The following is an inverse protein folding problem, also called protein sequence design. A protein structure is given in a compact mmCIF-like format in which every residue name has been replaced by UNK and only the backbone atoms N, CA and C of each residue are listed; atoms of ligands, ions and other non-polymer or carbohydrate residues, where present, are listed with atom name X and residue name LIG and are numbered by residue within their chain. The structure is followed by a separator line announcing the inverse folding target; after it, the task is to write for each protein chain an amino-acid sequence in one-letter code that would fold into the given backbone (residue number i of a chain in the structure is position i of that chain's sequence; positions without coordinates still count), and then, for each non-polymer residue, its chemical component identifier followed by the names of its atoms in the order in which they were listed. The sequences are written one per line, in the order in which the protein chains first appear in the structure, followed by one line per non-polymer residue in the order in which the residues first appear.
data_IF_233077356809
#
_entry.id   IF_233077356809
#
_cell.length_a   1.000
_cell.length_b   1.000
_cell.length_c   1.000
_cell.angle_alpha   90.00
_cell.angle_beta   90.00
_cell.angle_gamma   90.00
#
_symmetry.space_group_name_H-M   'P 1'
#
loop_
_entity.id
_entity.type
_entity.pdbx_description
1 polymer ?
#
# COMPACT_ATOMS: atom_id res chain seq x y z
N UNK A 1 26.34 -31.50 -24.81
CA UNK A 1 26.22 -31.95 -23.30
C UNK A 1 26.81 -30.56 -22.31
N UNK A 2 27.82 -29.81 -23.02
CA UNK A 2 28.13 -28.30 -22.81
C UNK A 2 26.72 -27.31 -22.32
N UNK A 3 26.26 -27.54 -23.38
CA UNK A 3 25.11 -26.36 -22.90
C UNK A 3 23.79 -26.65 -22.04
N UNK A 4 24.28 -28.04 -21.92
CA UNK A 4 22.89 -28.41 -20.80
C UNK A 4 23.26 -28.62 -20.04
N UNK A 5 24.74 -28.64 -19.11
CA UNK A 5 25.67 -28.16 -18.38
C UNK A 5 25.28 -26.95 -18.08
N UNK A 6 25.69 -25.72 -18.67
CA UNK A 6 25.70 -24.81 -18.31
C UNK A 6 24.13 -23.44 -18.43
N UNK A 7 23.07 -23.74 -19.03
CA UNK A 7 22.24 -23.99 -18.53
C UNK A 7 21.30 -24.46 -17.15
N UNK A 8 21.95 -25.57 -16.35
CA UNK A 8 21.54 -26.27 -15.34
C UNK A 8 22.21 -25.36 -14.50
N UNK A 9 23.95 -24.97 -14.46
CA UNK A 9 24.63 -24.16 -13.74
C UNK A 9 23.97 -23.03 -14.13
N UNK A 10 23.34 -21.92 -14.65
CA UNK A 10 22.52 -20.67 -14.28
C UNK A 10 21.17 -21.12 -13.66
N UNK A 11 20.02 -22.14 -14.23
CA UNK A 11 19.07 -22.36 -13.42
C UNK A 11 19.62 -22.98 -11.63
N UNK A 12 20.69 -23.18 -11.56
CA UNK A 12 21.27 -23.77 -9.99
C UNK A 12 21.18 -21.96 -9.32
N UNK A 13 22.07 -20.80 -10.02
CA UNK A 13 21.91 -20.00 -9.27
C UNK A 13 21.30 -18.96 -8.97
N UNK A 14 20.22 -18.88 -10.11
CA UNK A 14 18.37 -19.14 -9.78
C UNK A 14 18.31 -19.63 -8.40
N UNK A 15 18.04 -20.39 -8.29
CA UNK A 15 17.76 -20.90 -7.06
C UNK A 15 18.64 -20.92 -5.74
N UNK A 16 19.56 -21.14 -5.78
CA UNK A 16 20.32 -20.60 -4.45
C UNK A 16 20.16 -19.17 -4.38
N UNK A 17 20.31 -18.42 -5.45
CA UNK A 17 20.04 -16.43 -4.87
C UNK A 17 18.66 -16.68 -3.95
N UNK A 18 17.60 -17.31 -4.46
CA UNK A 18 16.31 -17.04 -4.09
C UNK A 18 16.33 -17.90 -2.18
N UNK A 19 16.73 -19.50 -2.18
CA UNK A 19 17.25 -20.02 -1.19
C UNK A 19 18.23 -18.93 -0.34
N UNK A 20 19.18 -18.39 -0.46
CA UNK A 20 19.90 -17.94 0.57
C UNK A 20 18.93 -16.55 0.95
N UNK A 21 17.95 -15.94 0.17
CA UNK A 21 16.94 -14.88 0.29
C UNK A 21 16.07 -15.48 1.92
N UNK A 22 15.91 -16.59 1.37
CA UNK A 22 14.43 -17.21 2.26
C UNK A 22 14.90 -18.33 3.48
N UNK A 23 16.09 -19.14 3.51
CA UNK A 23 16.97 -19.98 4.48
C UNK A 23 18.27 -19.81 4.52
N UNK A 24 19.04 -18.67 4.54
CA UNK A 24 20.34 -18.33 4.14
C UNK A 24 20.26 -17.34 4.65
N UNK A 25 21.90 -16.62 4.64
CA UNK A 25 22.51 -15.62 5.17
C UNK A 25 22.09 -14.60 3.88
N UNK A 26 21.18 -13.42 3.97
CA UNK A 26 20.71 -12.65 2.61
C UNK A 26 21.70 -11.86 2.19
N UNK A 27 22.81 -10.97 2.58
CA UNK A 27 23.98 -10.50 2.16
C UNK A 27 24.73 -11.44 1.37
N UNK A 28 24.97 -12.85 1.44
CA UNK A 28 25.76 -13.63 0.78
C UNK A 28 25.44 -13.70 -0.56
N UNK A 29 24.11 -13.42 -0.91
CA UNK A 29 23.61 -13.74 -2.08
C UNK A 29 24.41 -12.45 -3.17
N UNK A 30 25.22 -11.81 -2.65
CA UNK A 30 26.61 -10.95 -3.47
C UNK A 30 27.31 -11.49 -4.09
N UNK A 31 28.06 -13.20 -3.35
CA UNK A 31 28.80 -13.93 -3.80
C UNK A 31 28.28 -14.70 -5.13
N UNK A 32 27.42 -14.41 -5.14
CA UNK A 32 26.53 -15.46 -6.65
C UNK A 32 26.57 -14.62 -8.09
N UNK A 33 27.19 -13.32 -8.15
CA UNK A 33 27.03 -12.46 -8.83
C UNK A 33 28.73 -12.04 -9.38
N UNK A 34 28.79 -12.01 -10.46
CA UNK A 34 30.12 -11.25 -10.82
C UNK A 34 30.64 -9.97 -10.01
N UNK A 35 31.86 -9.34 -10.08
CA UNK A 35 32.59 -8.71 -9.08
C UNK A 35 31.56 -7.27 -9.66
N UNK A 36 31.30 -6.82 -10.77
CA UNK A 36 30.26 -5.74 -11.47
C UNK A 36 29.25 -6.20 -11.25
N UNK A 37 28.61 -7.17 -10.91
CA UNK A 37 27.24 -7.73 -11.09
C UNK A 37 26.29 -6.44 -10.33
N UNK A 38 24.95 -6.46 -11.28
CA UNK A 38 23.79 -5.68 -11.14
C UNK A 38 22.84 -6.01 -10.50
N UNK A 39 22.26 -5.63 -9.52
CA UNK A 39 20.61 -5.58 -8.98
C UNK A 39 19.73 -4.41 -9.36
N UNK A 40 18.61 -4.79 -10.34
CA UNK A 40 18.15 -3.43 -10.26
C UNK A 40 16.35 -3.73 -10.09
N UNK A 41 15.73 -2.46 -9.62
CA UNK A 41 14.06 -2.30 -10.12
C UNK A 41 13.82 -1.52 -10.43
N UNK A 42 13.43 -1.94 -11.92
CA UNK A 42 13.22 -0.66 -12.88
C UNK A 42 11.72 -0.46 -12.47
N UNK A 43 11.12 0.89 -13.54
CA UNK A 43 9.72 0.72 -13.46
C UNK A 43 8.95 0.38 -13.57
N UNK A 44 7.60 0.21 -13.02
CA UNK A 44 7.45 1.11 -12.03
C UNK A 44 7.65 0.95 -10.60
N UNK A 45 8.82 0.02 -10.23
CA UNK A 45 9.72 0.35 -8.74
C UNK A 45 10.16 1.72 -8.86
N UNK A 46 10.39 1.34 -7.56
CA UNK A 46 11.82 3.03 -7.34
C UNK A 46 12.93 3.21 -7.83
N UNK A 47 13.15 2.29 -8.76
CA UNK A 47 14.40 2.91 -9.61
C UNK A 47 15.66 2.42 -9.08
N UNK A 48 15.61 1.92 -7.85
CA UNK A 48 17.10 1.47 -7.15
C UNK A 48 17.61 0.61 -8.05
N UNK A 49 18.91 0.40 -7.93
CA UNK A 49 19.69 -0.15 -8.56
C UNK A 49 21.06 -0.06 -7.18
N UNK A 50 21.90 -0.96 -7.62
CA UNK A 50 22.86 -1.79 -6.89
C UNK A 50 23.67 -2.43 -7.63
N UNK A 51 25.21 -1.83 -7.32
CA UNK A 51 26.38 -2.37 -8.52
C UNK A 51 27.18 -3.11 -8.05
N UNK A 52 27.86 -3.77 -8.19
CA UNK A 52 29.17 -4.73 -7.40
C UNK A 52 29.03 -5.03 -6.09
N UNK A 53 29.75 -6.67 -5.78
CA UNK A 53 29.52 -7.08 -4.81
C UNK A 53 29.25 -6.73 -3.54
N UNK A 54 29.92 -5.45 -3.41
CA UNK A 54 29.77 -4.57 -2.15
C UNK A 54 28.49 -3.85 -1.81
N UNK A 55 28.38 -2.96 -2.76
CA UNK A 55 26.68 -2.84 -2.87
C UNK A 55 25.49 -3.55 -2.74
N UNK A 56 25.59 -4.61 -3.18
CA UNK A 56 24.64 -6.12 -3.31
C UNK A 56 24.65 -6.80 -1.77
N UNK A 57 25.90 -6.85 -1.29
CA UNK A 57 25.97 -7.21 0.41
C UNK A 57 25.51 -6.00 1.63
N UNK A 58 25.62 -4.96 1.32
CA UNK A 58 24.89 -3.46 1.70
C UNK A 58 23.59 -3.84 1.46
N UNK A 59 23.00 -3.94 0.21
CA UNK A 59 21.61 -4.01 -0.02
C UNK A 59 20.92 -5.03 0.83
N UNK A 60 21.15 -6.60 0.38
CA UNK A 60 20.35 -7.43 1.13
C UNK A 60 20.70 -7.21 2.29
N UNK A 61 21.88 -7.16 2.67
CA UNK A 61 22.41 -6.96 4.35
C UNK A 61 21.38 -6.51 5.37
N UNK A 62 20.52 -4.84 4.56
CA UNK A 62 20.06 -4.31 5.55
C UNK A 62 18.54 -4.84 5.60
N UNK A 63 18.31 -6.38 4.93
CA UNK A 63 16.83 -6.57 5.53
C UNK A 63 16.75 -6.94 7.25
N UNK A 64 15.82 -6.88 7.32
CA UNK A 64 14.91 -7.12 9.22
C UNK A 64 15.27 -8.35 9.27
N UNK A 65 16.10 -8.68 10.44
CA UNK A 65 16.37 -10.15 10.52
C UNK A 65 14.79 -10.74 11.01
N UNK A 66 13.55 -10.15 11.48
CA UNK A 66 12.12 -10.68 11.89
C UNK A 66 11.39 -11.35 10.42
N UNK A 67 11.92 -10.78 9.31
CA UNK A 67 11.72 -10.94 8.03
C UNK A 67 11.55 -12.21 8.12
N UNK A 68 10.39 -13.14 7.51
CA UNK A 68 9.96 -14.32 7.30
C UNK A 68 9.73 -14.02 5.65
N UNK A 69 10.59 -14.88 4.71
CA UNK A 69 9.87 -15.20 3.37
C UNK A 69 10.14 -16.38 2.54
N UNK A 70 9.00 -16.46 2.00
CA UNK A 70 9.36 -17.77 0.85
C UNK A 70 8.71 -17.51 -0.37
N UNK A 71 9.78 -17.78 -1.09
CA UNK A 71 9.53 -17.22 -2.63
C UNK A 71 9.41 -18.78 -3.74
N UNK A 72 8.26 -18.50 -4.41
CA UNK A 72 8.27 -19.73 -5.42
C UNK A 72 8.94 -19.64 -6.91
N UNK A 73 9.80 -20.35 -7.01
CA UNK A 73 10.10 -20.40 -8.15
C UNK A 73 9.62 -20.88 -9.35
N UNK A 74 9.02 -20.47 -10.20
CA UNK A 74 8.43 -21.11 -11.97
C UNK A 74 9.02 -20.84 -13.32
N UNK A 75 8.71 -21.58 -13.97
CA UNK A 75 9.05 -20.90 -15.16
C UNK A 75 10.33 -20.47 -15.96
N UNK A 76 11.29 -20.90 -14.96
CA UNK A 76 12.52 -21.03 -15.48
C UNK A 76 13.02 -21.42 -16.67
N UNK A 77 13.20 -20.22 -17.77
CA UNK A 77 13.97 -20.20 -18.86
C UNK A 77 14.94 -19.89 -19.26
N UNK A 78 16.47 -20.70 -19.24
CA UNK A 78 17.37 -20.74 -19.41
C UNK A 78 17.69 -20.56 -20.87
N UNK A 79 18.88 -19.99 -21.92
CA UNK A 79 19.27 -19.67 -23.10
C UNK A 79 20.65 -19.40 -22.76
N UNK A 80 21.40 -20.41 -23.24
CA UNK A 80 23.17 -20.04 -23.44
C UNK A 80 22.95 -18.91 -24.65
N UNK A 81 23.96 -18.12 -24.71
CA UNK A 81 23.90 -17.19 -25.77
C UNK A 81 24.94 -17.45 -26.59
N UNK A 82 26.19 -17.98 -25.84
CA UNK A 82 27.79 -18.16 -26.22
C UNK A 82 28.23 -18.95 -25.26
N UNK A 83 29.81 -19.20 -25.52
CA UNK A 83 30.21 -20.22 -24.48
C UNK A 83 30.45 -19.68 -23.16
N UNK A 84 30.62 -18.51 -22.64
CA UNK A 84 30.67 -17.71 -21.90
C UNK A 84 29.56 -16.43 -21.09
N UNK A 85 28.61 -16.51 -21.80
CA UNK A 85 27.27 -16.08 -21.66
C UNK A 85 25.70 -16.86 -21.64
N UNK A 86 24.68 -16.54 -21.03
CA UNK A 86 23.37 -16.84 -20.88
C UNK A 86 22.42 -15.97 -20.42
N UNK A 87 20.95 -15.79 -20.56
CA UNK A 87 19.85 -15.07 -20.22
C UNK A 87 19.22 -16.14 -19.75
N UNK A 88 18.13 -15.72 -18.76
CA UNK A 88 17.06 -16.05 -18.49
C UNK A 88 15.90 -15.19 -18.28
N UNK A 89 14.73 -15.98 -18.32
CA UNK A 89 13.47 -15.50 -17.54
C UNK A 89 13.09 -16.50 -15.91
N UNK A 90 12.68 -15.68 -14.92
CA UNK A 90 12.00 -16.78 -13.88
C UNK A 90 11.37 -16.22 -13.45
N UNK A 91 9.87 -16.69 -13.28
CA UNK A 91 9.05 -16.40 -12.32
C UNK A 91 8.93 -16.63 -11.13
N UNK A 92 8.76 -15.66 -10.43
CA UNK A 92 8.90 -15.49 -8.86
C UNK A 92 7.00 -15.13 -8.22
N UNK A 93 6.88 -16.25 -7.10
CA UNK A 93 5.59 -15.63 -6.28
C UNK A 93 6.21 -15.81 -5.07
N UNK A 94 6.32 -14.21 -3.69
CA UNK A 94 6.64 -14.20 -2.88
C UNK A 94 5.60 -13.90 -1.84
N UNK A 95 5.50 -14.59 -0.66
CA UNK A 95 4.96 -14.79 0.49
C UNK A 95 5.75 -13.77 1.30
N UNK A 96 5.60 -13.13 2.05
CA UNK A 96 6.54 -12.36 3.10
C UNK A 96 6.09 -12.16 4.17
N UNK A 97 6.38 -11.69 5.50
CA UNK A 97 5.67 -11.13 6.83
C UNK A 97 6.83 -10.65 7.34
N UNK A 98 6.70 -9.67 8.14
CA UNK A 98 7.65 -8.99 9.21
C UNK A 98 7.18 -9.15 10.97
N UNK A 99 7.62 -9.54 12.09
CA UNK A 99 7.78 -9.53 12.69
C UNK A 99 6.89 -10.90 13.24
N UNK A 100 7.05 -11.67 12.69
CA UNK A 100 6.21 -12.84 12.74
C UNK A 100 6.98 -13.95 13.50
N UNK A 101 6.15 -14.27 15.23
CA UNK A 101 7.03 -15.29 15.70
C UNK A 101 6.25 -16.23 15.88
N UNK A 102 4.70 -17.20 15.16
CA UNK A 102 4.13 -18.36 15.05
C UNK A 102 4.88 -19.24 14.70
N UNK A 103 3.86 -20.25 14.99
CA UNK A 103 4.38 -21.53 13.63
C UNK A 103 3.87 -21.30 12.39
N UNK A 104 2.64 -21.20 12.24
CA UNK A 104 2.39 -21.59 11.15
C UNK A 104 1.95 -19.66 10.68
N UNK A 105 2.05 -19.44 9.26
CA UNK A 105 1.73 -18.22 9.10
C UNK A 105 0.38 -18.13 8.72
N UNK A 106 -1.08 -17.47 8.44
CA UNK A 106 -1.85 -17.65 8.25
C UNK A 106 -1.88 -16.99 6.51
N UNK A 107 -3.27 -17.67 5.86
CA UNK A 107 -3.52 -17.88 4.91
C UNK A 107 -3.47 -16.96 4.16
N UNK A 108 -2.86 -15.51 3.37
CA UNK A 108 -3.14 -14.14 2.71
C UNK A 108 -2.29 -14.66 1.24
N UNK A 109 -3.10 -13.57 0.27
CA UNK A 109 -2.22 -12.90 -1.42
C UNK A 109 -0.84 -13.04 -1.03
N UNK A 110 0.13 -13.44 -2.03
CA UNK A 110 1.15 -13.53 -2.17
C UNK A 110 1.42 -11.91 -2.29
N UNK A 111 2.77 -11.27 -1.70
CA UNK A 111 2.72 -9.65 -1.43
C UNK A 111 3.74 -8.99 -2.94
N UNK A 112 4.15 -10.39 -3.56
CA UNK A 112 5.07 -9.82 -4.87
C UNK A 112 4.37 -11.07 -6.09
N UNK A 113 4.08 -10.63 -7.41
CA UNK A 113 4.23 -11.70 -8.59
C UNK A 113 4.90 -11.38 -9.48
N UNK A 114 5.49 -11.61 -10.21
CA UNK A 114 6.60 -11.08 -11.19
C UNK A 114 7.64 -11.82 -11.49
N UNK A 115 8.52 -11.35 -12.31
CA UNK A 115 9.77 -12.02 -13.01
C UNK A 115 11.23 -11.52 -12.67
N UNK A 116 12.09 -12.41 -12.75
CA UNK A 116 13.50 -11.90 -13.35
C UNK A 116 13.91 -12.03 -14.48
N UNK A 117 14.48 -11.01 -15.06
CA UNK A 117 15.22 -11.13 -15.98
C UNK A 117 17.05 -11.66 -15.75
N UNK A 118 17.22 -12.27 -16.15
CA UNK A 118 18.94 -12.33 -15.84
C UNK A 118 19.54 -12.10 -17.10
N UNK A 119 20.96 -11.40 -16.78
CA UNK A 119 22.38 -12.38 -17.56
C UNK A 119 23.07 -13.04 -16.62
N UNK A 120 23.88 -13.97 -17.54
CA UNK A 120 24.67 -14.30 -16.36
C UNK A 120 26.52 -14.62 -17.72
N UNK A 121 27.70 -14.43 -16.88
CA UNK A 121 28.51 -14.70 -16.85
C UNK A 121 29.68 -15.48 -16.63
N UNK A 122 30.28 -16.23 -17.48
CA UNK A 122 31.53 -17.48 -17.36
C UNK A 122 32.52 -16.24 -16.82
N UNK A 123 33.20 -16.92 -15.48
CA UNK A 123 34.45 -16.03 -15.15
C UNK A 123 35.09 -17.16 -14.69
N UNK A 124 36.42 -16.89 -14.58
CA UNK A 124 37.52 -18.41 -14.50
C UNK A 124 37.10 -19.85 -14.54
N UNK A 125 36.07 -19.99 -14.97
CA UNK A 125 34.92 -21.41 -15.33
C UNK A 125 33.67 -21.70 -14.76
N UNK A 126 33.55 -20.84 -13.74
CA UNK A 126 32.34 -20.58 -12.88
C UNK A 126 31.54 -19.74 -14.12
N UNK A 127 30.19 -20.42 -13.94
CA UNK A 127 28.51 -19.13 -14.31
C UNK A 127 28.29 -18.16 -13.14
N UNK A 128 28.41 -16.98 -13.18
CA UNK A 128 27.64 -15.81 -12.06
C UNK A 128 26.81 -15.33 -12.52
N UNK A 129 25.77 -14.38 -12.01
CA UNK A 129 24.98 -13.70 -12.11
C UNK A 129 25.77 -12.64 -12.83
N UNK A 130 25.45 -11.82 -13.90
CA UNK A 130 25.87 -10.67 -14.49
C UNK A 130 25.36 -9.68 -14.41
N UNK A 131 24.21 -9.67 -14.45
CA UNK A 131 22.79 -8.47 -13.88
C UNK A 131 21.51 -9.48 -13.27
N UNK A 132 20.76 -8.64 -12.17
CA UNK A 132 19.44 -9.48 -12.47
C UNK A 132 17.89 -8.08 -12.41
N UNK A 133 17.57 -7.91 -12.96
CA UNK A 133 16.22 -7.44 -12.81
C UNK A 133 14.96 -7.67 -13.10
N UNK A 134 14.51 -7.10 -11.89
CA UNK A 134 13.06 -7.21 -11.38
C UNK A 134 11.92 -6.40 -12.60
N UNK A 135 10.66 -7.87 -12.32
CA UNK A 135 9.43 -6.90 -13.50
C UNK A 135 8.31 -6.87 -12.35
N UNK A 136 7.68 -6.18 -12.15
CA UNK A 136 6.76 -6.28 -10.91
C UNK A 136 5.09 -6.11 -10.86
N UNK A 137 4.28 -6.88 -12.12
CA UNK A 137 3.01 -6.38 -11.94
C UNK A 137 2.34 -6.53 -11.02
N UNK A 138 2.59 -7.19 -9.89
CA UNK A 138 1.79 -7.26 -8.80
C UNK A 138 2.64 -7.23 -7.32
N UNK A 139 2.47 -6.10 -6.45
CA UNK A 139 3.47 -5.87 -5.40
C UNK A 139 2.86 -4.83 -4.74
N UNK A 140 2.48 -4.99 -3.25
CA UNK A 140 2.39 -4.49 -2.19
C UNK A 140 3.36 -4.24 -1.06
N UNK A 141 2.75 -3.64 -0.04
CA UNK A 141 3.43 -3.37 1.50
C UNK A 141 4.07 -5.08 1.76
N UNK A 142 4.90 -5.49 2.70
CA UNK A 142 4.93 -6.61 3.72
C UNK A 142 4.43 -6.03 4.99
N UNK A 143 3.12 -7.37 5.01
CA UNK A 143 2.68 -7.30 6.04
C UNK A 143 3.43 -7.42 7.91
N UNK A 144 3.04 -6.91 8.64
CA UNK A 144 3.66 -7.17 10.13
C UNK A 144 2.70 -7.75 11.06
N UNK A 145 2.97 -8.81 11.60
CA UNK A 145 2.57 -9.35 12.88
C UNK A 145 2.45 -8.30 13.88
N UNK A 146 1.11 -8.39 14.45
CA UNK A 146 0.55 -7.91 15.71
C UNK A 146 -0.09 -6.65 15.67
N UNK A 147 -0.60 -5.89 14.97
CA UNK A 147 -1.53 -4.68 14.66
C UNK A 147 -1.70 -4.98 13.03
N UNK A 148 -3.15 -4.87 12.82
CA UNK A 148 -3.68 -4.23 11.96
C UNK A 148 -3.43 -2.52 12.27
N UNK A 149 -2.31 -2.30 11.30
CA UNK A 149 -2.04 -1.04 11.59
C UNK A 149 -3.05 -0.03 11.28
N UNK A 150 -3.53 0.44 12.55
CA UNK A 150 -4.31 1.66 12.53
C UNK A 150 -3.48 2.85 12.51
N UNK A 151 -4.10 3.54 10.82
CA UNK A 151 -3.26 4.72 10.47
C UNK A 151 -4.33 5.59 10.57
N UNK A 152 -3.38 6.66 11.27
CA UNK A 152 -4.02 7.82 11.28
C UNK A 152 -3.85 8.87 10.04
N UNK A 153 -5.43 8.81 9.68
CA UNK A 153 -6.19 9.69 8.25
C UNK A 153 -5.98 11.55 8.87
N UNK A 154 -4.93 12.08 7.73
CA UNK A 154 -4.45 13.21 8.18
C UNK A 154 -4.51 14.12 6.50
N UNK A 155 -5.78 15.58 6.35
CA UNK A 155 -5.66 16.25 5.47
C UNK A 155 -5.88 17.89 5.99
N UNK A 156 -5.37 18.51 5.32
CA UNK A 156 -5.68 20.14 5.47
C UNK A 156 -6.64 20.54 4.71
N UNK A 157 -7.56 19.31 3.99
CA UNK A 157 -8.73 19.86 3.01
C UNK A 157 -9.97 19.93 3.79
N UNK A 158 -9.97 19.10 5.01
CA UNK A 158 -11.38 18.96 6.19
C UNK A 158 -10.75 19.81 7.36
N UNK A 159 -11.43 19.78 8.39
CA UNK A 159 -11.54 20.83 9.69
C UNK A 159 -10.93 19.51 10.52
N UNK A 160 -9.55 20.49 10.76
CA UNK A 160 -9.27 19.45 12.18
C UNK A 160 -8.73 20.64 13.20
N UNK A 161 -9.90 21.69 13.46
CA UNK A 161 -9.43 22.38 14.39
C UNK A 161 -9.31 22.64 15.56
N UNK A 162 -8.32 23.30 16.46
CA UNK A 162 -7.93 23.69 17.69
C UNK A 162 -8.86 23.95 18.80
N UNK A 163 -9.42 23.37 19.80
CA UNK A 163 -10.09 24.14 20.49
C UNK A 163 -9.60 25.63 21.10
N UNK A 164 -10.40 26.50 20.96
CA UNK A 164 -10.39 27.99 21.61
C UNK A 164 -9.14 28.24 22.42
N UNK A 165 -8.77 27.34 23.37
CA UNK A 165 -7.68 26.93 24.24
C UNK A 165 -6.32 26.80 23.37
N UNK A 166 -6.14 26.33 21.99
CA UNK A 166 -4.98 25.56 21.30
C UNK A 166 -4.89 24.63 21.23
N UNK A 167 -5.77 23.63 21.56
CA UNK A 167 -5.76 22.39 22.12
C UNK A 167 -6.39 21.67 21.13
N UNK A 168 -5.48 20.44 20.97
CA UNK A 168 -6.05 19.81 19.10
C UNK A 168 -7.29 18.89 19.33
N UNK A 169 -8.23 18.64 18.91
CA UNK A 169 -9.10 17.71 18.88
C UNK A 169 -9.04 16.30 19.45
N UNK A 170 -8.98 15.38 20.64
CA UNK A 170 -8.57 14.64 21.29
C UNK A 170 -9.52 13.10 19.93
N UNK A 171 -9.25 13.74 18.97
CA UNK A 171 -9.90 12.62 17.73
C UNK A 171 -8.80 12.84 16.52
N UNK A 172 -8.51 11.48 16.08
CA UNK A 172 -8.20 11.66 14.04
C UNK A 172 -9.47 11.89 13.61
N UNK A 173 -9.29 12.32 12.39
CA UNK A 173 -9.77 12.92 11.31
C UNK A 173 -10.37 11.84 10.70
N UNK A 174 -9.37 10.64 10.37
CA UNK A 174 -9.88 9.15 10.17
C UNK A 174 -9.14 7.91 10.82
N UNK A 175 -9.32 7.08 10.72
CA UNK A 175 -8.60 5.84 10.69
C UNK A 175 -8.82 4.79 10.20
N UNK A 176 -7.82 4.64 9.53
CA UNK A 176 -7.71 3.08 7.87
C UNK A 176 -7.16 2.17 9.64
N UNK A 177 -8.20 0.97 8.99
CA UNK A 177 -7.54 -0.42 9.07
C UNK A 177 -7.90 -1.49 8.38
N UNK A 178 -7.15 -2.14 7.64
CA UNK A 178 -6.85 -2.88 6.25
C UNK A 178 -7.39 -2.03 5.57
N UNK A 179 -8.86 -2.54 4.29
CA UNK A 179 -9.68 -1.80 3.55
C UNK A 179 -10.61 -0.91 4.06
N UNK A 180 -10.69 -0.79 5.51
CA UNK A 180 -11.79 0.04 5.96
C UNK A 180 -11.46 1.56 6.66
N UNK A 181 -11.93 2.59 6.00
CA UNK A 181 -11.85 3.83 6.69
C UNK A 181 -13.10 4.56 7.45
N UNK A 182 -12.60 4.79 8.84
CA UNK A 182 -13.79 4.97 9.52
C UNK A 182 -12.94 7.05 9.64
N UNK A 183 -14.47 8.06 9.40
CA UNK A 183 -13.93 9.31 9.44
C UNK A 183 -14.66 9.60 10.98
N UNK A 184 -13.83 10.61 11.73
CA UNK A 184 -14.48 11.70 12.72
C UNK A 184 -15.84 12.16 12.16
N UNK A 185 -16.77 12.57 12.93
CA UNK A 185 -18.17 13.29 12.66
C UNK A 185 -17.61 14.91 11.84
N UNK A 186 -17.42 15.03 10.32
CA UNK A 186 -17.17 16.47 9.95
C UNK A 186 -18.42 17.63 10.08
N UNK A 187 -18.24 18.16 10.04
CA UNK A 187 -18.54 19.65 10.25
C UNK A 187 -18.81 20.61 9.27
N UNK A 188 -19.51 21.11 9.22
CA UNK A 188 -19.74 22.42 7.66
C UNK A 188 -18.49 23.35 7.84
N UNK A 189 -17.22 23.32 8.58
CA UNK A 189 -16.46 24.54 8.86
C UNK A 189 -15.44 24.63 7.54
N UNK A 190 -15.09 25.28 7.18
CA UNK A 190 -13.93 25.46 6.45
C UNK A 190 -12.78 25.15 6.81
N UNK A 191 -11.73 24.28 6.51
CA UNK A 191 -10.02 24.04 7.13
C UNK A 191 -9.51 25.17 7.08
N UNK A 192 -9.85 26.38 6.53
CA UNK A 192 -8.63 27.16 6.19
C UNK A 192 -8.76 28.11 7.26
N UNK A 193 -10.38 28.44 6.83
CA UNK A 193 -11.13 29.76 8.02
C UNK A 193 -11.43 29.68 8.83
N UNK A 194 -11.86 28.59 9.09
CA UNK A 194 -12.57 28.17 10.41
C UNK A 194 -14.76 28.36 10.26
N UNK A 195 -14.57 29.24 9.40
CA UNK A 195 -16.24 29.80 8.94
C UNK A 195 -17.26 28.43 8.44
N UNK A 196 -18.37 28.86 9.10
CA UNK A 196 -19.10 28.09 8.23
C UNK A 196 -20.51 28.65 6.94
N UNK A 197 -20.92 28.23 6.48
CA UNK A 197 -22.70 29.00 6.09
C UNK A 197 -23.57 29.10 7.11
N UNK A 198 -24.42 30.15 6.44
CA UNK A 198 -25.50 30.39 7.58
C UNK A 198 -26.17 29.31 7.12
N UNK A 199 -26.93 29.21 5.73
CA UNK A 199 -27.39 28.06 5.44
C UNK A 199 -27.59 27.08 5.50
N UNK A 200 -28.64 26.32 5.99
CA UNK A 200 -28.38 24.53 6.10
C UNK A 200 -27.58 23.63 4.73
N UNK A 201 -28.54 24.44 3.37
CA UNK A 201 -28.34 23.37 2.50
C UNK A 201 -26.64 23.68 2.10
N UNK A 202 -26.03 25.07 2.43
CA UNK A 202 -24.66 24.91 2.41
C UNK A 202 -23.58 24.53 2.91
N UNK A 203 -24.39 23.92 4.63
CA UNK A 203 -23.63 23.82 5.54
C UNK A 203 -23.64 22.10 5.23
N UNK A 204 -24.63 21.55 4.89
CA UNK A 204 -24.45 20.26 4.34
C UNK A 204 -23.95 19.75 3.01
N UNK A 205 -23.66 20.06 2.00
CA UNK A 205 -22.88 20.44 1.50
C UNK A 205 -21.53 20.41 1.37
N UNK A 206 -21.17 21.68 2.38
CA UNK A 206 -19.65 21.51 3.24
C UNK A 206 -19.36 19.97 3.79
N UNK A 207 -20.11 19.56 4.89
CA UNK A 207 -20.41 18.52 5.44
C UNK A 207 -19.34 17.38 4.58
N UNK A 208 -20.59 16.94 3.76
CA UNK A 208 -20.11 16.02 2.56
C UNK A 208 -18.94 16.46 1.84
N UNK A 209 -18.07 17.37 1.20
CA UNK A 209 -16.99 17.66 0.70
C UNK A 209 -16.22 17.29 1.65
N UNK A 210 -16.55 17.84 2.82
CA UNK A 210 -15.07 18.12 3.67
C UNK A 210 -14.96 16.19 4.61
N UNK A 211 -15.88 15.02 4.39
CA UNK A 211 -16.18 14.07 4.51
C UNK A 211 -15.58 13.01 3.64
N UNK A 212 -15.63 13.89 1.82
CA UNK A 212 -14.92 13.36 0.69
C UNK A 212 -13.58 13.22 0.94
N UNK A 213 -12.97 15.01 1.61
CA UNK A 213 -11.70 15.44 2.08
C UNK A 213 -10.50 14.39 2.36
N UNK A 214 -11.38 13.45 3.60
CA UNK A 214 -10.81 12.96 4.35
C UNK A 214 -10.42 11.19 3.94
N UNK A 215 -11.75 10.99 3.16
CA UNK A 215 -11.77 10.01 1.83
C UNK A 215 -10.23 9.89 1.55
N UNK A 216 -10.75 11.15 0.61
CA UNK A 216 -9.94 10.75 -0.94
C UNK A 216 -8.34 11.17 -0.03
N UNK A 217 -8.01 11.76 1.35
CA UNK A 217 -6.95 11.49 2.02
C UNK A 217 -6.18 10.22 1.85
N UNK A 218 -7.26 9.32 1.98
CA UNK A 218 -6.86 7.84 2.52
C UNK A 218 -6.51 7.00 0.97
N UNK A 219 -6.64 7.84 -0.01
CA UNK A 219 -6.85 7.01 -1.23
C UNK A 219 -7.90 6.26 -2.43
N UNK A 220 -9.40 6.68 -1.31
CA UNK A 220 -10.71 6.69 -1.71
C UNK A 220 -11.14 8.12 -2.51
N UNK A 221 -12.70 7.49 -2.71
CA UNK A 221 -13.72 8.87 -3.42
C UNK A 221 -15.08 8.41 -3.17
N UNK A 222 -15.74 9.35 -3.77
CA UNK A 222 -17.20 9.38 -2.87
C UNK A 222 -17.55 8.14 -2.82
N UNK A 223 -17.58 7.04 -4.49
CA UNK A 223 -17.86 5.28 -4.46
C UNK A 223 -16.95 4.83 -3.47
N UNK A 224 -16.21 5.10 -2.52
CA UNK A 224 -15.64 4.29 -1.57
C UNK A 224 -16.52 4.32 -0.20
N UNK A 225 -17.49 5.48 -0.54
CA UNK A 225 -17.94 5.50 1.04
C UNK A 225 -19.15 4.64 1.21
N UNK A 226 -18.91 3.61 2.28
CA UNK A 226 -20.36 2.38 2.22
C UNK A 226 -21.19 2.95 3.15
N UNK A 227 -21.19 3.75 4.29
CA UNK A 227 -21.67 4.46 5.32
C UNK A 227 -21.97 5.62 5.53
N UNK A 228 -22.77 6.44 5.78
CA UNK A 228 -22.80 7.85 6.26
C UNK A 228 -24.40 7.40 7.66
N UNK A 229 -23.41 8.23 8.75
CA UNK A 229 -24.03 8.63 9.74
C UNK A 229 -24.87 10.09 9.82
N UNK A 230 -25.61 10.67 10.04
CA UNK A 230 -26.11 11.95 9.31
C UNK A 230 -26.70 12.26 10.71
N UNK A 231 -25.99 13.68 11.80
CA UNK A 231 -26.97 14.09 12.10
C UNK A 231 -27.43 15.50 12.06
N UNK A 232 -29.04 15.78 12.05
CA UNK A 232 -29.66 16.98 11.96
C UNK A 232 -29.81 17.71 13.17
N UNK A 233 -29.80 18.68 12.86
CA UNK A 233 -29.75 19.81 14.75
C UNK A 233 -31.36 19.69 14.47
N UNK A 234 -32.32 19.76 13.34
CA UNK A 234 -34.38 19.80 13.48
C UNK A 234 -34.17 19.24 12.35
N UNK A 235 -35.58 18.50 12.78
CA UNK A 235 -36.11 17.64 11.76
C UNK A 235 -36.46 18.72 10.65
N UNK A 236 -36.84 19.66 10.27
CA UNK A 236 -37.34 20.46 9.77
C UNK A 236 -36.02 20.33 8.13
N UNK A 237 -34.90 20.59 8.24
CA UNK A 237 -34.13 20.18 7.50
C UNK A 237 -34.21 18.82 7.06
N UNK A 238 -34.72 17.97 7.05
CA UNK A 238 -34.70 16.14 6.60
C UNK A 238 -34.89 16.39 4.88
N UNK A 239 -35.72 17.24 4.34
CA UNK A 239 -36.11 17.35 3.58
C UNK A 239 -35.25 18.02 2.54
N UNK A 240 -33.94 18.86 2.90
CA UNK A 240 -33.14 19.93 1.94
C UNK A 240 -32.01 18.47 2.02
N UNK A 241 -32.01 18.38 3.36
CA UNK A 241 -30.62 17.40 3.12
C UNK A 241 -30.91 16.05 2.24
N UNK A 242 -32.18 15.58 2.06
CA UNK A 242 -32.59 14.23 1.33
C UNK A 242 -32.08 14.81 -0.36
N UNK A 243 -32.10 16.35 -0.87
CA UNK A 243 -31.67 16.58 -1.87
C UNK A 243 -30.37 16.91 -2.25
N UNK A 244 -29.89 17.61 -1.14
CA UNK A 244 -28.32 17.64 -1.12
C UNK A 244 -27.50 16.42 -1.64
N UNK A 245 -28.02 15.36 -0.25
CA UNK A 245 -27.12 13.79 -0.51
C UNK A 245 -27.65 13.58 -1.41
N UNK A 246 -28.54 13.49 -2.60
CA UNK A 246 -28.85 12.77 -3.27
C UNK A 246 -27.97 13.45 -4.76
N UNK A 247 -27.91 14.46 -4.78
CA UNK A 247 -26.96 15.49 -5.50
C UNK A 247 -25.36 15.21 -5.49
N UNK A 248 -24.98 14.74 -4.27
CA UNK A 248 -23.87 14.87 -3.60
C UNK A 248 -23.25 13.35 -3.84
N UNK A 249 -23.99 12.08 -4.31
CA UNK A 249 -23.85 10.85 -4.31
C UNK A 249 -24.82 10.61 -5.90
N UNK A 250 -24.76 11.60 -6.59
CA UNK A 250 -25.53 11.27 -7.66
C UNK A 250 -25.15 10.10 -8.89
N UNK A 251 -23.61 10.44 -9.29
CA UNK A 251 -22.82 8.98 -9.98
C UNK A 251 -22.36 7.76 -8.86
N UNK A 252 -23.05 7.89 -7.47
CA UNK A 252 -22.89 6.78 -6.97
C UNK A 252 -23.62 5.81 -6.77
N UNK A 253 -23.33 4.22 -7.18
CA UNK A 253 -24.36 2.84 -7.04
C UNK A 253 -23.72 2.20 -6.68
N UNK A 254 -24.24 1.48 -5.58
CA UNK A 254 -25.01 1.86 -4.76
C UNK A 254 -25.04 3.12 -3.94
N UNK A 255 -25.88 3.49 -3.67
CA UNK A 255 -25.57 5.02 -2.69
C UNK A 255 -25.12 4.41 -1.16
N UNK A 256 -24.48 5.19 -0.25
CA UNK A 256 -24.28 4.61 0.62
C UNK A 256 -25.53 4.50 2.08
N UNK A 257 -24.78 3.07 2.93
CA UNK A 257 -26.04 2.88 3.52
C UNK A 257 -26.01 3.92 4.49
N UNK A 258 -27.43 4.43 5.29
CA UNK A 258 -27.52 5.70 5.76
C UNK A 258 -28.68 5.74 7.09
N UNK A 259 -27.78 5.97 7.96
CA UNK A 259 -28.72 5.93 9.35
C UNK A 259 -28.94 7.96 9.58
N UNK A 260 -29.95 8.38 10.01
CA UNK A 260 -29.96 9.97 10.05
C UNK A 260 -30.61 10.06 11.36
N UNK A 261 -30.23 10.85 12.39
CA UNK A 261 -30.45 10.86 13.84
C UNK A 261 -30.70 12.73 13.49
N UNK A 262 -32.23 13.02 14.33
CA UNK A 262 -32.03 14.41 14.79
C UNK A 262 -31.33 14.73 16.08
N UNK A 263 -30.40 15.70 15.69
CA UNK A 263 -29.84 15.86 17.51
C UNK A 263 -29.30 17.13 17.35
N UNK A 264 -29.22 18.16 18.51
CA UNK A 264 -28.18 19.06 18.33
C UNK A 264 -26.86 18.94 18.49
N UNK A 265 -26.05 18.99 17.36
CA UNK A 265 -24.22 19.51 16.77
C UNK A 265 -23.98 19.96 18.46
N UNK A 266 -23.01 19.50 18.91
CA UNK A 266 -21.86 19.81 19.75
C UNK A 266 -21.25 21.33 19.74
N UNK A 267 -21.05 21.59 18.49
CA UNK A 267 -20.76 22.86 18.09
C UNK A 267 -21.67 24.07 17.83
N UNK A 268 -21.48 25.15 18.60
CA UNK A 268 -22.91 26.38 18.51
C UNK A 268 -22.37 26.69 16.72
N UNK A 269 -23.95 27.13 16.16
CA UNK A 269 -24.33 27.52 14.58
C UNK A 269 -23.96 26.09 13.30
N UNK A 270 -23.51 24.82 14.35
CA UNK A 270 -23.59 23.88 13.22
C UNK A 270 -25.26 23.11 13.55
N UNK A 271 -25.74 23.01 11.88
CA UNK A 271 -26.96 22.20 11.40
C UNK A 271 -26.83 20.80 11.37
N UNK A 272 -25.96 20.48 10.97
CA UNK A 272 -25.46 19.28 10.41
C UNK A 272 -23.87 18.59 10.78
N UNK A 273 -23.97 17.52 10.92
CA UNK A 273 -22.62 16.69 10.91
C UNK A 273 -22.53 15.21 10.51
N UNK A 274 -21.46 14.66 9.76
CA UNK A 274 -21.60 13.43 8.67
C UNK A 274 -20.09 13.06 9.25
N UNK A 275 -20.44 11.71 9.73
CA UNK A 275 -19.54 10.93 9.91
C UNK A 275 -19.43 9.58 8.81
N UNK A 276 -18.82 8.79 8.49
CA UNK A 276 -18.56 8.02 7.04
C UNK A 276 -17.59 6.55 7.37
N UNK A 277 -17.89 5.28 7.09
CA UNK A 277 -17.34 4.44 6.83
C UNK A 277 -17.04 4.53 5.39
N UNK A 278 -16.04 3.98 4.79
CA UNK A 278 -15.03 3.99 2.95
C UNK A 278 -14.49 2.39 3.40
N UNK A 279 -14.82 1.95 2.12
CA UNK A 279 -13.68 0.85 1.45
C UNK A 279 -12.72 0.90 0.54
N UNK A 280 -11.96 0.85 1.05
CA UNK A 280 -10.80 1.44 -0.43
C UNK A 280 -10.20 0.15 -0.50
N UNK A 281 -10.14 0.16 -2.13
CA UNK A 281 -9.94 -1.45 -3.05
C UNK A 281 -8.29 -0.69 -3.49
#
# INVERSE_FOLDING_TARGET
MENLLAERACERLILDFVHRLDLGEPASVAELFTEDGVWEWPAPGDGRRSEGRAALRAYFGARPADKLSRRVMSNIRVTVTSEDTAEATSYFTTYRIEGWSGDMVPAAPPVQVGHYEDTFRRVDGQWLLASRTLRLPFGGPTPRQGRGAHEAVRTDRAPFIPFPDGTEPPLSQGVRTGPHLFTSGQGPLDSVTGDMPADFAAQALRVLTNVEAVVAAAGGDRHSVVRCTCYLADRAHFADFNHVYRDFFADCSPLPARTTVVVRPAREGVLVEVDAVAVLW
#
